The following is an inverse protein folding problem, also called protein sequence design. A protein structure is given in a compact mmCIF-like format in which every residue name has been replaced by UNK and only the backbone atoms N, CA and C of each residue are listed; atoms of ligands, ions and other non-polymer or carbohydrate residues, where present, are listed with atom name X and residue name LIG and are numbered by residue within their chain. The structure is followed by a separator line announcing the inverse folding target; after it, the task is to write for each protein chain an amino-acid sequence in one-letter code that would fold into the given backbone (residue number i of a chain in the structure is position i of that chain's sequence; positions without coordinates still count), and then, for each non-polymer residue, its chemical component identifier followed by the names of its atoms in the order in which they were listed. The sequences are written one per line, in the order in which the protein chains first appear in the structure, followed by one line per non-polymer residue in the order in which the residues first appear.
data_IF_144019760236
#
_entry.id   IF_144019760236
#
_cell.length_a   1.000
_cell.length_b   1.000
_cell.length_c   1.000
_cell.angle_alpha   90.00
_cell.angle_beta   90.00
_cell.angle_gamma   90.00
#
_symmetry.space_group_name_H-M   'P 1'
#
loop_
_entity.id
_entity.type
_entity.pdbx_description
1 polymer ?
#
# COMPACT_ATOMS: atom_id res chain seq x y z
N UNK A 1 27.06 9.79 3.71
CA UNK A 1 25.46 10.14 4.18
C UNK A 1 24.42 9.57 3.58
N UNK A 2 23.03 8.78 4.60
CA UNK A 2 22.29 8.72 4.04
C UNK A 2 21.18 9.81 3.37
N UNK A 3 20.56 9.69 1.67
CA UNK A 3 20.21 11.07 1.27
C UNK A 3 19.22 11.10 2.48
N UNK A 4 18.66 12.38 2.09
CA UNK A 4 16.89 12.80 3.23
C UNK A 4 15.94 12.39 2.51
N UNK A 5 15.31 11.19 3.28
CA UNK A 5 14.13 10.46 2.73
C UNK A 5 13.27 11.19 2.48
N UNK A 6 12.88 12.78 2.84
CA UNK A 6 12.00 13.22 2.03
C UNK A 6 12.23 13.51 0.91
N UNK A 7 13.44 13.87 0.36
CA UNK A 7 13.72 14.46 -1.13
C UNK A 7 12.86 12.96 -2.19
N UNK A 8 12.64 12.02 -1.46
CA UNK A 8 11.45 11.24 -2.25
C UNK A 8 10.69 12.09 -3.31
N UNK A 9 9.73 12.98 -2.53
CA UNK A 9 8.59 13.55 -2.36
C UNK A 9 8.40 14.30 -3.49
N UNK A 10 9.94 14.64 -3.82
CA UNK A 10 9.74 15.64 -5.47
C UNK A 10 10.69 15.11 -5.81
N UNK A 11 11.53 13.71 -5.90
CA UNK A 11 12.09 13.36 -6.88
C UNK A 11 11.64 12.90 -8.24
N UNK A 12 12.15 13.12 -9.38
CA UNK A 12 11.89 12.56 -10.77
C UNK A 12 11.73 11.66 -10.78
N UNK A 13 10.99 10.52 -11.18
CA UNK A 13 11.39 8.71 -11.54
C UNK A 13 11.72 8.74 -12.73
N UNK A 14 12.03 8.08 -13.28
CA UNK A 14 11.96 7.38 -15.10
C UNK A 14 10.30 7.34 -14.97
N UNK A 15 9.81 7.84 -16.32
CA UNK A 15 8.44 7.50 -16.86
C UNK A 15 8.06 5.87 -16.83
N UNK A 16 6.91 5.58 -16.63
CA UNK A 16 6.66 4.08 -17.00
C UNK A 16 6.79 3.69 -18.03
N UNK A 17 6.71 2.59 -17.93
CA UNK A 17 6.69 1.99 -20.07
C UNK A 17 5.64 2.00 -20.68
N UNK A 18 4.44 1.83 -20.21
CA UNK A 18 3.16 1.44 -20.33
C UNK A 18 2.03 2.54 -19.23
N UNK A 19 1.27 3.28 -20.05
CA UNK A 19 0.10 3.61 -18.74
C UNK A 19 -1.16 2.64 -19.49
N UNK A 20 -1.90 2.04 -18.38
CA UNK A 20 -3.32 1.39 -18.92
C UNK A 20 -4.50 1.88 -18.15
N UNK A 21 -5.62 1.88 -18.81
CA UNK A 21 -6.53 2.26 -17.68
C UNK A 21 -7.44 1.40 -17.50
N UNK A 22 -7.66 0.98 -16.24
CA UNK A 22 -8.46 -0.58 -15.53
C UNK A 22 -10.62 0.44 -15.21
N UNK A 23 -10.91 1.59 -15.71
CA UNK A 23 -11.89 2.23 -15.82
C UNK A 23 -11.85 3.10 -16.61
N UNK A 24 -13.02 3.96 -16.91
CA UNK A 24 -13.28 4.72 -17.59
C UNK A 24 -13.23 5.99 -17.12
N UNK A 25 -13.14 6.09 -15.49
CA UNK A 25 -12.69 7.25 -15.25
C UNK A 25 -11.11 8.28 -15.29
N UNK A 26 -10.51 8.99 -15.67
CA UNK A 26 -9.15 9.37 -16.16
C UNK A 26 -8.10 9.19 -14.97
N UNK A 27 -8.70 8.79 -13.58
CA UNK A 27 -7.91 8.31 -12.54
C UNK A 27 -8.40 6.89 -12.65
N UNK A 28 -8.72 6.40 -13.28
CA UNK A 28 -8.77 4.88 -13.04
C UNK A 28 -7.67 4.55 -13.95
N UNK A 29 -6.31 4.73 -13.65
CA UNK A 29 -5.30 4.27 -14.40
C UNK A 29 -4.13 3.89 -13.95
N UNK A 30 -3.41 3.11 -14.64
CA UNK A 30 -2.32 2.28 -13.93
C UNK A 30 -1.02 2.57 -14.58
N UNK A 31 0.40 2.69 -13.99
CA UNK A 31 1.93 2.92 -15.30
C UNK A 31 2.20 1.66 -14.44
N UNK A 32 2.67 1.06 -15.56
CA UNK A 32 3.25 -0.37 -15.83
C UNK A 32 4.76 -0.02 -16.10
N UNK A 33 5.50 -1.08 -15.10
CA UNK A 33 6.86 -0.82 -15.51
C UNK A 33 7.38 -2.39 -15.73
N UNK A 34 8.01 -2.56 -16.58
CA UNK A 34 8.69 -4.22 -17.04
C UNK A 34 9.67 -4.40 -16.29
N UNK A 35 9.81 -5.41 -15.68
CA UNK A 35 10.66 -5.96 -14.57
C UNK A 35 12.18 -5.59 -15.94
N UNK A 36 13.72 -5.45 -14.74
CA UNK A 36 14.82 -6.16 -15.66
C UNK A 36 14.96 -7.36 -15.45
N UNK A 37 15.88 -7.73 -16.23
CA UNK A 37 16.75 -9.23 -16.60
C UNK A 37 16.03 -9.56 -17.36
N UNK A 38 15.96 -11.12 -17.66
CA UNK A 38 15.26 -12.21 -18.53
C UNK A 38 15.12 -13.32 -17.56
N UNK A 39 14.67 -13.10 -16.35
CA UNK A 39 13.93 -14.46 -15.60
C UNK A 39 12.72 -15.02 -15.36
N UNK A 40 12.16 -15.73 -15.05
CA UNK A 40 10.53 -15.92 -15.33
C UNK A 40 9.74 -15.03 -14.72
N UNK A 41 8.70 -15.11 -15.63
CA UNK A 41 7.38 -14.19 -15.24
C UNK A 41 7.15 -14.76 -13.69
N UNK A 42 6.78 -13.07 -12.80
CA UNK A 42 6.72 -13.01 -11.51
C UNK A 42 5.29 -12.57 -11.16
N UNK A 43 4.70 -12.91 -9.93
CA UNK A 43 3.34 -11.88 -9.08
C UNK A 43 3.59 -10.49 -9.65
N UNK A 44 2.25 -10.28 -10.13
CA UNK A 44 2.58 -8.47 -10.21
C UNK A 44 2.49 -7.96 -8.68
N UNK A 45 3.52 -6.54 -9.14
CA UNK A 45 3.44 -5.93 -7.47
C UNK A 45 2.59 -4.63 -7.78
N UNK A 46 1.43 -4.62 -7.15
CA UNK A 46 0.69 -3.54 -7.46
C UNK A 46 0.87 -2.52 -6.57
N UNK A 47 1.82 -1.48 -6.88
CA UNK A 47 1.99 -0.44 -5.64
C UNK A 47 0.54 0.55 -5.66
N UNK A 48 0.46 1.01 -4.52
CA UNK A 48 -1.21 2.10 -3.83
C UNK A 48 -0.34 3.39 -3.04
N UNK A 49 -0.44 4.31 -3.91
CA UNK A 49 0.02 5.81 -3.07
C UNK A 49 -0.84 5.86 -1.73
N UNK A 50 -0.25 6.88 -1.23
CA UNK A 50 -0.09 7.74 -0.21
C UNK A 50 -0.95 9.09 -0.08
N UNK A 51 -0.94 9.52 0.46
CA UNK A 51 -1.39 10.82 0.32
C UNK A 51 -2.92 11.62 1.05
N UNK A 52 -3.23 10.62 2.00
CA UNK A 52 -4.17 11.16 2.77
C UNK A 52 -5.44 11.14 1.57
N UNK A 53 -5.16 10.16 0.93
CA UNK A 53 -6.46 9.99 -0.23
C UNK A 53 -6.79 11.48 -0.91
N UNK A 54 -6.13 12.47 -0.83
CA UNK A 54 -6.52 14.13 -1.41
C UNK A 54 -6.17 14.13 -2.63
N UNK A 55 -6.21 14.72 -3.36
CA UNK A 55 -6.14 15.29 -4.96
C UNK A 55 -4.65 15.76 -4.91
N UNK A 56 -3.88 16.39 -3.96
CA UNK A 56 -3.03 16.93 -4.09
C UNK A 56 -1.77 16.09 -3.95
N UNK A 57 -1.94 14.50 -4.05
CA UNK A 57 -0.83 14.02 -4.41
C UNK A 57 -1.63 12.51 -5.19
N UNK A 58 -0.56 12.12 -6.05
CA UNK A 58 -0.69 10.97 -7.40
C UNK A 58 0.07 9.97 -7.20
N UNK A 59 0.31 8.93 -7.56
CA UNK A 59 0.78 7.82 -7.76
C UNK A 59 2.15 8.02 -8.46
N UNK A 60 2.42 9.16 -9.12
CA UNK A 60 4.01 9.95 -9.27
C UNK A 60 5.03 10.21 -7.73
N UNK A 61 4.41 10.26 -6.42
CA UNK A 61 4.27 10.09 -5.36
C UNK A 61 5.57 8.79 -4.98
N UNK A 62 5.45 8.12 -5.16
CA UNK A 62 5.72 6.57 -5.17
C UNK A 62 6.28 5.66 -6.57
N UNK A 63 6.71 6.98 -7.65
CA UNK A 63 7.37 6.48 -8.74
C UNK A 63 8.97 6.23 -8.49
N UNK A 64 9.73 6.67 -7.70
CA UNK A 64 11.25 6.30 -7.62
C UNK A 64 11.18 4.85 -6.76
N UNK A 65 10.02 4.41 -6.01
CA UNK A 65 10.03 3.11 -5.54
C UNK A 65 9.34 1.99 -6.26
N UNK A 66 8.35 2.35 -7.44
CA UNK A 66 7.77 1.04 -8.47
C UNK A 66 8.92 1.21 -9.59
N UNK A 67 10.50 2.48 -9.43
CA UNK A 67 11.18 2.07 -10.51
C UNK A 67 12.37 1.78 -10.05
N UNK A 68 12.74 1.72 -8.70
CA UNK A 68 13.71 0.45 -7.92
C UNK A 68 13.33 -1.11 -7.90
N UNK A 69 12.03 -0.95 -7.80
CA UNK A 69 11.43 -2.76 -7.61
C UNK A 69 11.36 -3.24 -8.54
N UNK A 70 10.58 -2.48 -10.03
CA UNK A 70 11.20 -2.92 -11.75
C UNK A 70 12.44 -3.05 -11.77
N UNK A 71 13.47 -2.39 -11.12
CA UNK A 71 15.06 -2.33 -11.89
C UNK A 71 15.40 -3.74 -10.83
N UNK A 72 14.87 -4.25 -9.82
CA UNK A 72 15.09 -5.10 -9.06
C UNK A 72 14.39 -6.88 -9.31
N UNK A 73 13.72 -6.72 -10.86
CA UNK A 73 12.98 -7.52 -12.09
C UNK A 73 11.59 -8.05 -11.36
N UNK A 74 10.96 -7.08 -10.96
CA UNK A 74 9.16 -7.18 -10.34
C UNK A 74 8.67 -6.70 -11.28
N UNK A 75 7.63 -7.14 -11.84
CA UNK A 75 6.67 -6.27 -12.82
C UNK A 75 5.52 -5.75 -11.84
N UNK A 76 5.52 -4.54 -12.14
CA UNK A 76 5.23 -3.50 -11.21
C UNK A 76 3.94 -2.46 -12.16
N UNK A 77 2.95 -2.39 -11.10
CA UNK A 77 1.80 -1.91 -11.56
C UNK A 77 1.45 -0.38 -10.55
N UNK A 78 2.21 0.97 -10.43
CA UNK A 78 1.18 2.05 -9.65
C UNK A 78 0.16 2.49 -9.90
N UNK A 79 -1.03 1.86 -9.47
CA UNK A 79 -2.09 2.48 -9.33
C UNK A 79 -2.88 3.76 -9.03
N UNK A 80 -3.35 4.32 -9.75
CA UNK A 80 -4.39 5.66 -9.78
C UNK A 80 -5.09 5.11 -9.46
N UNK A 81 -5.72 6.29 -8.10
CA UNK A 81 -7.42 5.75 -8.26
C UNK A 81 -8.69 7.27 -7.43
N UNK A 82 -9.44 7.45 -7.81
CA UNK A 82 -10.30 8.61 -7.24
C UNK A 82 -9.67 9.15 -6.07
N UNK A 83 -9.88 10.55 -6.04
CA UNK A 83 -8.88 11.15 -4.38
C UNK A 83 -10.28 12.11 -3.73
N UNK A 84 -10.18 12.39 -2.63
CA UNK A 84 -10.92 13.21 -1.96
C UNK A 84 -10.77 14.70 -2.68
N UNK A 85 -11.78 15.37 -2.80
CA UNK A 85 -11.17 17.11 -3.70
C UNK A 85 -11.70 17.01 -5.06
N UNK A 86 -12.15 15.91 -5.53
CA UNK A 86 -12.61 15.71 -7.13
C UNK A 86 -13.95 14.72 -6.54
N UNK A 87 -14.75 14.74 -7.92
CA UNK A 87 -16.30 14.10 -8.30
C UNK A 87 -16.22 13.03 -8.13
N UNK A 88 -16.92 12.27 -6.88
CA UNK A 88 -16.72 10.64 -6.69
C UNK A 88 -15.66 10.38 -6.25
N UNK A 89 -14.48 11.45 -5.83
CA UNK A 89 -13.47 10.72 -5.17
C UNK A 89 -13.90 10.70 -3.50
N UNK A 90 -13.29 9.72 -2.57
CA UNK A 90 -13.98 9.23 -1.36
C UNK A 90 -15.15 8.40 -1.05
N UNK A 91 -15.54 8.39 -0.53
CA UNK A 91 -16.60 7.28 -0.16
C UNK A 91 -17.94 7.28 -1.45
N UNK A 92 -18.26 6.21 -2.28
CA UNK A 92 -17.30 5.56 -1.92
C UNK A 92 -16.26 4.93 -2.72
N UNK A 93 -16.02 5.64 -4.04
CA UNK A 93 -15.23 5.56 -5.25
C UNK A 93 -13.64 5.48 -5.44
N UNK A 94 -13.49 5.90 -4.42
CA UNK A 94 -11.97 5.92 -3.79
C UNK A 94 -11.37 4.26 -3.56
N UNK A 95 -12.28 3.59 -2.49
CA UNK A 95 -12.50 2.40 -2.04
C UNK A 95 -12.67 1.11 -3.20
N UNK A 96 -13.66 1.63 -4.15
CA UNK A 96 -14.41 1.19 -5.27
C UNK A 96 -13.27 0.68 -6.34
N UNK A 97 -12.91 2.00 -7.10
CA UNK A 97 -11.17 2.11 -7.66
C UNK A 97 -10.44 1.79 -7.57
N UNK A 98 -9.65 1.10 -5.89
CA UNK A 98 -8.35 0.41 -5.93
C UNK A 98 -9.28 -1.32 -6.30
N UNK A 99 -10.40 -1.21 -5.24
CA UNK A 99 -10.81 -3.05 -5.89
C UNK A 99 -10.77 -3.40 -7.59
N UNK A 100 -11.19 -2.40 -8.28
CA UNK A 100 -11.60 -2.48 -9.70
C UNK A 100 -10.08 -2.51 -9.82
N UNK A 101 -9.14 -2.07 -9.65
CA UNK A 101 -7.67 -1.61 -10.24
C UNK A 101 -6.99 -2.78 -9.51
N UNK A 102 -7.18 -3.30 -8.49
CA UNK A 102 -6.65 -4.78 -7.67
C UNK A 102 -7.14 -6.52 -8.82
N UNK A 103 -8.44 -5.89 -9.49
CA UNK A 103 -8.82 -7.10 -9.88
C UNK A 103 -8.72 -6.83 -11.31
N UNK A 104 -8.21 -6.01 -12.04
CA UNK A 104 -8.24 -5.75 -13.75
C UNK A 104 -7.00 -6.04 -14.09
N UNK A 105 -5.70 -5.21 -12.75
CA UNK A 105 -4.28 -5.17 -13.69
C UNK A 105 -3.62 -5.83 -13.92
N UNK A 106 -3.75 -7.48 -12.97
CA UNK A 106 -3.02 -8.40 -13.30
C UNK A 106 -2.75 -8.90 -14.53
N UNK A 107 -4.68 -8.70 -15.16
CA UNK A 107 -4.65 -8.96 -16.48
C UNK A 107 -4.22 -7.84 -17.63
N UNK A 108 -4.75 -7.06 -17.77
CA UNK A 108 -3.65 -5.98 -18.42
C UNK A 108 -2.26 -6.08 -18.30
N UNK A 109 -1.21 -6.02 -17.24
CA UNK A 109 -0.13 -5.93 -16.97
C UNK A 109 0.45 -7.04 -17.81
N UNK A 110 -0.74 -8.16 -17.91
CA UNK A 110 0.35 -9.49 -18.48
C UNK A 110 0.13 -9.46 -20.24
N UNK A 111 -0.97 -8.43 -20.92
CA UNK A 111 -1.48 -8.15 -21.75
C UNK A 111 0.04 -6.69 -22.65
N UNK A 112 0.04 -6.30 -21.22
CA UNK A 112 1.34 -5.00 -21.73
C UNK A 112 2.65 -5.69 -21.90
N UNK A 113 3.08 -6.79 -21.14
CA UNK A 113 4.33 -7.19 -20.29
C UNK A 113 4.40 -8.72 -20.65
N UNK A 114 4.12 -9.19 -21.85
CA UNK A 114 4.12 -10.62 -22.42
C UNK A 114 5.29 -11.17 -21.97
N UNK A 115 4.88 -12.56 -21.25
CA UNK A 115 5.96 -12.90 -20.76
C UNK A 115 6.53 -13.02 -19.29
N UNK A 116 6.02 -11.36 -18.18
CA UNK A 116 6.73 -10.95 -17.91
C UNK A 116 6.19 -11.00 -16.04
N UNK A 117 4.58 -11.33 -16.16
CA UNK A 117 3.61 -10.81 -14.67
C UNK A 117 3.27 -12.86 -15.27
N UNK A 118 3.08 -13.32 -14.34
CA UNK A 118 2.62 -14.81 -13.47
C UNK A 118 1.21 -14.41 -13.47
N UNK A 119 0.30 -16.08 -13.60
CA UNK A 119 -0.68 -15.55 -13.18
C UNK A 119 -0.87 -15.94 -11.44
N UNK A 120 -0.21 -15.75 -10.72
CA UNK A 120 -0.13 -15.62 -9.34
C UNK A 120 -1.24 -14.31 -8.93
N UNK A 121 -1.74 -14.29 -7.75
CA UNK A 121 -2.32 -13.26 -7.13
C UNK A 121 -0.93 -11.81 -6.97
N UNK A 122 -1.41 -10.56 -7.43
CA UNK A 122 -0.64 -9.85 -7.01
C UNK A 122 -0.42 -9.64 -5.51
N UNK A 123 0.97 -8.90 -5.23
CA UNK A 123 1.43 -8.34 -4.01
C UNK A 123 1.37 -6.83 -4.09
N UNK A 124 0.23 -6.44 -2.79
CA UNK A 124 0.04 -5.40 -2.84
C UNK A 124 1.45 -4.37 -1.78
N UNK A 125 1.75 -3.40 -2.43
CA UNK A 125 2.46 -2.26 -1.73
C UNK A 125 2.12 -1.01 -1.15
N UNK A 126 1.74 -1.10 -0.19
CA UNK A 126 0.72 0.00 -0.41
C UNK A 126 1.36 1.36 1.04
N UNK A 127 1.54 2.26 0.76
CA UNK A 127 2.47 3.35 1.48
C UNK A 127 0.88 4.43 2.47
N UNK A 128 1.65 4.52 3.76
CA UNK A 128 0.28 5.63 4.48
C UNK A 128 -1.33 5.05 4.35
N UNK A 129 -2.24 6.23 3.32
CA UNK A 129 -3.50 6.05 3.44
C UNK A 129 -3.42 5.08 1.86
N UNK A 130 -2.65 4.45 1.18
CA UNK A 130 -1.94 3.59 0.21
C UNK A 130 -2.31 2.62 1.17
N UNK A 131 -1.51 1.87 2.43
CA UNK A 131 -1.63 1.12 3.36
C UNK A 131 -2.81 0.54 3.40
N UNK A 132 -3.91 2.23 4.18
CA UNK A 132 -5.16 1.60 4.57
C UNK A 132 -6.06 0.52 3.08
N UNK A 133 -5.59 1.32 2.15
CA UNK A 133 -6.54 0.58 0.77
C UNK A 133 -6.11 -0.62 0.20
N UNK A 134 -4.64 -1.07 0.74
CA UNK A 134 -4.25 -2.16 0.43
C UNK A 134 -4.82 -3.76 1.60
N UNK A 135 -5.20 -3.02 2.31
CA UNK A 135 -5.24 -3.82 3.96
C UNK A 135 -6.60 -4.09 3.36
N UNK A 136 -7.65 -2.84 3.63
CA UNK A 136 -9.12 -3.31 2.27
C UNK A 136 -9.18 -3.62 1.53
N UNK A 137 -8.42 -3.44 0.54
CA UNK A 137 -8.82 -4.72 -0.46
C UNK A 137 -8.36 -5.96 -0.38
N UNK A 138 -7.18 -5.76 0.60
CA UNK A 138 -7.12 -7.71 1.37
C UNK A 138 -8.53 -8.44 2.16
N UNK A 139 -8.81 -7.14 2.60
CA UNK A 139 -10.19 -7.69 3.46
C UNK A 139 -11.41 -7.83 2.42
N UNK A 140 -11.76 -7.19 1.66
CA UNK A 140 -12.87 -7.23 1.01
C UNK A 140 -12.86 -8.58 -0.13
N UNK A 141 -11.42 -8.61 -1.00
CA UNK A 141 -11.16 -9.54 -1.73
C UNK A 141 -9.92 -10.67 -1.65
N UNK A 142 -9.71 -11.13 -0.93
CA UNK A 142 -8.70 -11.86 -0.71
C UNK A 142 -8.28 -12.90 -1.42
N UNK A 143 -9.05 -13.37 -2.60
CA UNK A 143 -8.72 -14.29 -2.93
C UNK A 143 -8.05 -13.70 -4.51
N UNK A 144 -8.05 -12.27 -4.79
CA UNK A 144 -7.56 -11.60 -5.54
C UNK A 144 -6.34 -10.58 -5.19
N UNK A 145 -5.68 -11.01 -3.80
CA UNK A 145 -4.58 -11.03 -3.44
C UNK A 145 -3.52 -11.82 -2.95
N UNK A 146 -2.41 -12.04 -3.25
CA UNK A 146 -1.25 -12.34 -2.77
C UNK A 146 -0.68 -12.49 -1.07
N UNK A 147 -0.79 -11.07 -1.38
CA UNK A 147 -0.34 -10.83 0.02
C UNK A 147 -0.12 -9.18 0.02
N UNK A 148 0.26 -8.68 1.38
CA UNK A 148 0.33 -7.46 1.76
C UNK A 148 1.31 -6.94 2.62
N UNK A 149 2.11 -5.90 1.79
CA UNK A 149 3.27 -5.03 2.34
C UNK A 149 2.55 -3.52 2.90
N UNK A 150 2.57 -3.41 3.76
CA UNK A 150 1.80 -2.34 3.90
C UNK A 150 2.99 -1.23 5.14
N UNK A 151 3.10 -0.43 4.45
CA UNK A 151 4.14 0.73 4.47
C UNK A 151 3.56 2.10 6.02
N UNK A 152 3.82 1.65 6.81
CA UNK A 152 3.15 3.05 7.71
C UNK A 152 1.85 3.17 7.62
N UNK A 153 0.98 2.17 7.56
CA UNK A 153 -0.58 2.24 6.92
C UNK A 153 -1.49 2.79 7.94
N UNK A 154 -2.65 4.08 7.87
CA UNK A 154 -3.71 4.06 8.66
C UNK A 154 -4.56 2.97 8.60
N UNK A 155 -4.16 2.28 9.78
CA UNK A 155 -4.81 1.09 10.05
C UNK A 155 -6.28 1.30 10.67
N UNK A 156 -6.23 2.13 11.62
CA UNK A 156 -7.65 2.62 11.91
C UNK A 156 -7.95 3.90 11.64
N UNK A 157 -9.38 3.82 10.72
CA UNK A 157 -9.70 4.93 10.30
C UNK A 157 -10.83 5.96 11.25
N UNK A 158 -11.21 5.26 12.32
CA UNK A 158 -11.64 6.14 13.90
C UNK A 158 -10.35 6.36 14.61
N UNK A 159 -9.32 5.88 14.66
CA UNK A 159 -8.46 6.43 15.79
C UNK A 159 -7.95 7.71 14.85
N UNK A 160 -7.56 7.59 13.44
CA UNK A 160 -6.66 8.77 12.46
C UNK A 160 -8.55 9.60 12.63
N UNK A 161 -9.03 9.71 12.39
CA UNK A 161 -10.35 10.84 12.93
C UNK A 161 -10.21 11.37 14.33
N UNK A 162 -9.96 10.04 15.26
CA UNK A 162 -9.95 10.86 16.65
C UNK A 162 -8.64 12.10 16.92
N UNK A 163 -7.47 11.49 16.21
CA UNK A 163 -6.45 12.40 16.18
C UNK A 163 -6.30 13.48 15.14
N UNK A 164 -7.43 13.58 14.09
CA UNK A 164 -7.49 14.55 13.18
C UNK A 164 -6.06 14.34 12.04
N UNK A 165 -5.91 13.25 11.93
CA UNK A 165 -4.88 13.28 11.46
C UNK A 165 -4.87 14.10 9.54
N UNK A 166 -3.66 14.76 9.00
CA UNK A 166 -4.14 15.83 7.94
C UNK A 166 -5.44 16.52 8.12
N UNK A 167 -6.03 16.88 9.20
CA UNK A 167 -6.90 18.10 9.15
C UNK A 167 -7.81 17.50 8.17
N UNK A 168 -8.45 16.58 9.15
CA UNK A 168 -10.17 15.99 8.72
C UNK A 168 -10.16 15.17 7.59
N UNK A 169 -8.66 14.56 7.23
CA UNK A 169 -8.69 13.71 6.17
C UNK A 169 -9.74 12.42 5.83
N UNK A 170 -9.87 11.83 6.51
CA UNK A 170 -10.68 10.88 7.16
C UNK A 170 -12.14 10.96 7.22
N UNK A 171 -12.44 12.54 7.67
CA UNK A 171 -13.68 12.65 7.46
C UNK A 171 -14.21 13.35 6.30
N UNK A 172 -13.42 13.71 5.27
CA UNK A 172 -13.31 13.72 3.92
C UNK A 172 -13.00 12.44 2.81
N UNK A 173 -13.07 11.40 3.26
CA UNK A 173 -13.09 10.05 2.51
C UNK A 173 -14.34 9.63 3.17
N UNK A 174 -14.68 9.42 4.17
CA UNK A 174 -15.48 9.03 4.40
C UNK A 174 -17.39 9.91 4.53
N UNK A 175 -17.28 11.16 4.31
CA UNK A 175 -18.48 11.80 4.64
C UNK A 175 -18.73 11.94 5.76
N UNK A 176 -17.86 12.25 7.00
CA UNK A 176 -18.71 12.14 8.26
C UNK A 176 -17.18 11.48 9.17
N UNK A 177 -17.70 11.67 10.26
CA UNK A 177 -17.04 11.11 11.63
C UNK A 177 -17.50 9.46 12.09
N UNK A 178 -16.85 9.14 12.72
CA UNK A 178 -17.47 7.50 13.17
C UNK A 178 -18.96 7.59 13.81
N UNK A 179 -19.82 8.57 14.50
CA UNK A 179 -21.07 9.05 14.88
C UNK A 179 -22.02 9.29 13.52
N UNK A 180 -21.53 9.94 13.00
CA UNK A 180 -22.27 10.36 12.01
C UNK A 180 -22.42 9.12 10.60
N UNK A 181 -21.59 8.79 10.40
CA UNK A 181 -21.51 7.40 8.98
C UNK A 181 -20.73 5.98 9.76
N UNK A 182 -21.49 5.66 10.71
CA UNK A 182 -20.85 4.48 11.39
C UNK A 182 -20.82 3.35 10.54
N UNK A 183 -21.53 2.85 9.56
CA UNK A 183 -21.79 1.71 8.60
C UNK A 183 -20.37 1.89 7.47
N UNK A 184 -19.79 2.99 7.52
CA UNK A 184 -19.14 3.34 5.88
C UNK A 184 -17.63 3.11 6.71
N UNK A 185 -17.57 3.45 8.22
CA UNK A 185 -16.38 3.29 8.81
C UNK A 185 -15.90 1.55 9.59
N UNK A 186 -17.27 0.93 9.92
CA UNK A 186 -17.32 -0.35 9.51
C UNK A 186 -17.49 -1.22 8.34
N UNK A 187 -17.70 -0.70 7.28
CA UNK A 187 -17.31 -1.71 5.90
C UNK A 187 -15.89 -1.60 5.63
N UNK A 188 -15.10 0.07 5.70
CA UNK A 188 -13.58 -0.09 5.49
C UNK A 188 -12.73 0.09 6.53
N UNK A 189 -13.01 0.24 7.82
CA UNK A 189 -11.92 0.45 8.77
C UNK A 189 -11.30 -0.64 8.33
N UNK A 190 -9.73 -0.80 8.61
CA UNK A 190 -9.08 -2.11 8.46
C UNK A 190 -9.14 -2.95 10.38
N UNK A 191 -9.01 -1.79 10.94
CA UNK A 191 -9.55 -2.33 12.49
C UNK A 191 -10.61 -2.91 12.82
N UNK A 192 -11.84 -2.86 11.98
CA UNK A 192 -13.09 -3.61 11.89
C UNK A 192 -13.24 -4.56 11.11
N UNK A 193 -12.01 -4.79 9.92
CA UNK A 193 -12.14 -5.95 8.93
C UNK A 193 -11.95 -6.77 9.31
N UNK A 194 -10.86 -7.00 11.05
CA UNK A 194 -10.23 -8.04 11.55
C UNK A 194 -11.40 -9.32 11.71
N UNK A 195 -10.74 -10.24 11.50
CA UNK A 195 -9.63 -10.89 10.91
C UNK A 195 -9.18 -10.84 8.97
N UNK A 196 -8.20 -9.69 8.49
CA UNK A 196 -8.09 -10.29 7.23
C UNK A 196 -6.60 -11.49 7.47
N UNK A 197 -7.49 -12.32 6.37
CA UNK A 197 -6.83 -13.57 5.76
C UNK A 197 -5.72 -13.45 5.08
N UNK A 198 -5.59 -12.46 4.35
CA UNK A 198 -4.32 -12.22 3.59
C UNK A 198 -3.02 -11.84 4.32
N UNK A 199 -1.97 -12.97 4.14
CA UNK A 199 -0.73 -12.76 4.82
C UNK A 199 -0.04 -10.88 4.39
N UNK A 200 -0.05 -10.40 5.75
CA UNK A 200 0.53 -9.06 5.77
C UNK A 200 2.02 -8.66 6.19
N UNK A 201 2.80 -7.77 5.54
CA UNK A 201 3.86 -7.68 6.39
C UNK A 201 3.64 -6.27 6.70
N UNK A 202 3.96 -5.55 7.92
CA UNK A 202 3.62 -4.06 8.12
C UNK A 202 5.13 -4.10 8.68
N UNK A 203 5.83 -2.84 7.62
CA UNK A 203 6.42 -1.99 8.17
C UNK A 203 6.60 -0.66 8.48
N UNK A 204 6.95 -0.31 9.52
CA UNK A 204 6.84 0.96 10.47
C UNK A 204 7.97 1.68 11.17
N UNK A 205 7.95 3.01 10.67
CA UNK A 205 9.38 3.35 11.88
C UNK A 205 9.03 4.54 12.70
N UNK A 206 9.89 4.32 13.67
CA UNK A 206 9.68 4.90 14.95
C UNK A 206 9.55 6.18 15.24
N UNK A 207 10.41 7.11 14.34
CA UNK A 207 10.06 8.30 13.41
C UNK A 207 8.97 8.90 13.40
N UNK A 208 8.16 8.49 12.77
CA UNK A 208 7.37 8.52 11.88
C UNK A 208 6.29 9.87 12.35
N UNK A 209 6.22 10.91 12.19
CA UNK A 209 5.34 11.59 12.39
C UNK A 209 3.75 12.42 12.11
N UNK A 210 4.08 11.63 10.71
CA UNK A 210 2.58 11.66 10.21
C UNK A 210 1.29 10.52 10.25
N UNK A 211 1.75 9.08 10.59
CA UNK A 211 0.96 8.26 11.03
C UNK A 211 1.96 7.56 12.29
N UNK A 212 1.23 7.41 13.54
CA UNK A 212 1.51 7.31 14.75
C UNK A 212 2.47 5.79 14.62
N UNK A 213 3.28 5.44 14.99
CA UNK A 213 3.50 4.02 15.04
C UNK A 213 2.41 3.06 16.11
N UNK A 214 1.78 3.62 17.23
CA UNK A 214 0.99 3.22 18.23
C UNK A 214 -0.22 2.58 17.09
N UNK A 215 -0.86 3.02 15.90
CA UNK A 215 -1.70 2.63 15.46
C UNK A 215 -1.33 1.31 14.47
N UNK A 216 -0.25 1.22 14.38
CA UNK A 216 0.49 -0.23 13.74
C UNK A 216 0.14 -1.08 14.44
N UNK A 217 1.11 -0.95 16.25
CA UNK A 217 0.86 -1.57 16.87
C UNK A 217 -0.37 -2.19 17.37
N UNK A 218 -1.04 -1.00 17.67
CA UNK A 218 -2.58 -1.83 17.97
C UNK A 218 -3.57 -2.52 16.93
N UNK A 219 -3.30 -2.26 15.76
CA UNK A 219 -4.11 -2.80 14.59
C UNK A 219 -3.39 -4.31 14.75
N UNK A 220 -2.24 -4.74 14.97
CA UNK A 220 -1.19 -5.74 14.59
C UNK A 220 -1.53 -6.56 15.29
N UNK A 221 -1.44 -5.97 16.80
CA UNK A 221 -2.23 -7.12 17.68
C UNK A 221 -3.85 -7.55 18.23
N UNK A 222 -4.24 -6.80 17.33
CA UNK A 222 -6.16 -7.19 17.35
C UNK A 222 -6.26 -8.03 16.01
N UNK A 223 -5.32 -8.00 15.51
CA UNK A 223 -5.41 -9.07 14.24
C UNK A 223 -4.90 -10.36 14.62
N UNK A 224 -3.55 -10.14 14.72
CA UNK A 224 -2.87 -11.51 15.56
C UNK A 224 -3.55 -12.70 16.60
N UNK A 225 -4.89 -11.43 17.50
CA UNK A 225 -5.64 -11.94 18.07
C UNK A 225 -6.69 -12.50 18.00
N UNK A 226 -6.99 -11.79 16.09
CA UNK A 226 -8.28 -12.41 15.68
C UNK A 226 -8.20 -13.61 14.63
N UNK A 227 -6.39 -14.11 14.64
CA UNK A 227 -5.90 -15.01 14.16
C UNK A 227 -5.64 -14.50 12.34
N UNK A 228 -5.35 -13.01 12.15
CA UNK A 228 -4.71 -13.03 10.93
C UNK A 228 -3.61 -13.57 10.99
N UNK A 229 -2.61 -13.71 9.59
CA UNK A 229 -1.32 -14.05 9.10
C UNK A 229 -0.57 -12.81 9.15
N UNK A 230 -0.49 -12.09 10.33
CA UNK A 230 0.74 -10.46 10.33
C UNK A 230 1.74 -10.61 10.75
N UNK A 231 3.00 -9.43 10.44
CA UNK A 231 4.27 -9.28 11.34
C UNK A 231 4.78 -7.88 11.13
N UNK A 232 5.02 -7.62 12.22
CA UNK A 232 5.00 -6.25 12.30
C UNK A 232 6.60 -6.04 12.21
N UNK A 233 7.33 -5.34 11.36
CA UNK A 233 8.59 -4.71 11.58
C UNK A 233 8.83 -3.21 11.73
N UNK A 234 9.24 -2.81 12.87
CA UNK A 234 9.59 -1.29 13.51
C UNK A 234 11.14 -1.18 13.19
N UNK A 235 11.37 -0.10 12.59
CA UNK A 235 12.54 0.54 12.40
C UNK A 235 12.77 1.92 13.08
N UNK A 236 13.95 1.53 14.24
CA UNK A 236 13.64 2.76 15.39
C UNK A 236 14.02 3.74 14.52
N UNK A 237 14.85 4.19 13.32
CA UNK A 237 15.62 5.28 13.24
C UNK A 237 14.80 5.73 11.69
N UNK A 238 13.68 4.78 11.11
CA UNK A 238 12.91 5.76 10.27
C UNK A 238 11.71 6.34 10.21
N UNK A 239 11.81 7.85 9.93
CA UNK A 239 10.78 8.46 9.97
C UNK A 239 9.62 7.81 8.72
N UNK A 240 8.19 8.38 8.58
CA UNK A 240 7.57 8.05 7.20
C UNK A 240 7.78 7.87 6.04
N UNK A 241 9.30 8.71 5.25
CA UNK A 241 9.18 8.33 3.91
C UNK A 241 10.29 7.11 3.50
N UNK A 242 11.18 7.30 4.46
CA UNK A 242 11.83 6.46 4.43
C UNK A 242 11.63 4.95 3.97
N UNK A 243 10.11 4.82 4.05
CA UNK A 243 10.07 3.26 3.79
C UNK A 243 9.66 2.97 2.07
N UNK A 244 9.38 4.35 1.46
CA UNK A 244 9.29 4.38 -0.10
C UNK A 244 10.46 5.03 -0.87
N UNK A 245 11.68 5.28 0.20
CA UNK A 245 12.91 5.94 -0.72
C UNK A 245 13.50 4.59 -0.62
N UNK A 246 13.98 4.49 -2.15
CA UNK A 246 14.82 3.50 -2.22
C UNK A 246 16.66 3.72 -2.04
N UNK A 247 16.88 5.33 -1.49
CA UNK A 247 18.31 5.22 -0.88
C UNK A 247 18.47 5.44 0.10
N UNK A 248 16.88 4.93 1.43
CA UNK A 248 17.61 5.08 2.79
C UNK A 248 17.85 3.79 3.47
N UNK A 249 18.05 3.89 4.75
CA UNK A 249 18.36 2.88 5.74
C UNK A 249 17.40 1.79 5.77
N UNK A 250 16.29 2.21 5.43
CA UNK A 250 15.20 1.19 5.22
C UNK A 250 14.85 0.23 4.07
N UNK A 251 15.18 0.68 3.02
CA UNK A 251 14.72 0.10 2.17
C UNK A 251 15.48 -1.25 2.15
N UNK A 252 16.46 -1.80 2.64
CA UNK A 252 16.98 -3.30 2.86
C UNK A 252 15.48 -4.19 3.25
N UNK A 253 15.16 -3.94 4.46
CA UNK A 253 14.29 -4.33 5.39
C UNK A 253 12.88 -4.31 4.15
N UNK A 254 12.42 -3.28 3.94
CA UNK A 254 11.66 -3.16 2.58
C UNK A 254 11.31 -4.69 1.86
N UNK A 255 12.56 -4.45 0.92
CA UNK A 255 12.88 -5.50 -0.11
C UNK A 255 12.93 -6.90 1.06
N UNK A 256 13.29 -7.00 1.98
CA UNK A 256 13.01 -8.26 2.94
C UNK A 256 11.85 -8.53 3.12
N UNK A 257 11.06 -7.91 3.38
CA UNK A 257 9.49 -8.04 3.77
C UNK A 257 8.49 -8.16 2.61
N UNK A 258 8.93 -7.57 1.40
CA UNK A 258 8.64 -7.70 -0.15
C UNK A 258 9.01 -8.93 -0.75
N UNK A 259 10.23 -9.37 -0.03
CA UNK A 259 9.97 -11.18 -0.65
C UNK A 259 10.03 -11.87 0.16
N UNK A 260 9.77 -12.02 1.47
CA UNK A 260 9.30 -12.55 2.20
C UNK A 260 7.84 -12.93 2.07
N UNK A 261 7.27 -12.13 1.10
CA UNK A 261 5.40 -12.12 0.88
C UNK A 261 5.44 -13.17 -0.50
N UNK A 262 6.88 -13.39 -1.34
CA UNK A 262 6.64 -14.78 -2.52
C UNK A 262 7.30 -15.66 -2.17
N UNK A 263 7.88 -15.90 -0.91
CA UNK A 263 8.47 -16.61 -0.73
C UNK A 263 7.64 -17.51 0.49
N UNK A 264 7.16 -18.94 0.75
CA UNK A 264 6.44 -19.38 1.94
C UNK A 264 7.49 -19.30 3.44
N UNK A 265 8.60 -18.16 3.25
CA UNK A 265 9.56 -18.30 4.62
C UNK A 265 9.32 -17.82 6.09
N UNK A 266 9.31 -18.47 6.85
CA UNK A 266 9.03 -18.24 8.07
C UNK A 266 10.27 -17.04 8.29
N UNK A 267 11.14 -16.30 7.97
CA UNK A 267 12.40 -15.69 7.96
C UNK A 267 11.93 -14.21 8.70
N UNK A 268 10.96 -13.94 8.66
CA UNK A 268 10.51 -12.07 9.44
C UNK A 268 10.54 -12.36 10.65
N UNK A 269 9.59 -13.84 11.29
CA UNK A 269 9.28 -14.07 12.78
C UNK A 269 10.47 -14.08 13.64
N UNK A 270 11.74 -14.15 12.94
CA UNK A 270 12.98 -14.82 13.70
C UNK A 270 13.78 -13.29 14.34
N UNK A 271 13.27 -12.74 13.85
CA UNK A 271 14.18 -10.90 14.18
C UNK A 271 12.99 -10.08 14.59
N UNK A 272 11.99 -10.53 15.11
CA UNK A 272 11.11 -9.52 16.22
C UNK A 272 11.51 -9.67 17.29
N UNK A 273 12.15 -9.13 18.62
CA UNK A 273 12.23 -8.89 19.51
C UNK A 273 10.87 -8.38 20.55
N UNK A 274 10.17 -8.73 20.32
CA UNK A 274 8.81 -9.05 21.37
C UNK A 274 8.13 -10.42 21.06
N UNK A 275 8.71 -11.07 22.56
CA UNK A 275 7.80 -11.71 23.15
C UNK A 275 8.09 -11.09 24.51
#
# INVERSE_FOLDING_TARGET
MSADPRAVLTRPAPAPDVTVAYGDHPDQLADLRRPAGSGPPRPLVIVVHGGFWRTEYDRSHTGPMAAALAALGHPVAQVEYRRTGQPGGGWPGTLTDVLAGVAALPGLAAEALPGRVSAAPPILVGHSAGGHLALYAAAQAPATVGGVLALAPVADLAEAYRLDLDGGAVAALLGGGPAEVPDRYAATDPSALVPIRVRTVVVHGALDRQVPLGMSRSWVAAARAAGSPVTLVELPESEHFGLIAPGSTAWPTVLDALRSLHDDLSGIDAASPSR
#
